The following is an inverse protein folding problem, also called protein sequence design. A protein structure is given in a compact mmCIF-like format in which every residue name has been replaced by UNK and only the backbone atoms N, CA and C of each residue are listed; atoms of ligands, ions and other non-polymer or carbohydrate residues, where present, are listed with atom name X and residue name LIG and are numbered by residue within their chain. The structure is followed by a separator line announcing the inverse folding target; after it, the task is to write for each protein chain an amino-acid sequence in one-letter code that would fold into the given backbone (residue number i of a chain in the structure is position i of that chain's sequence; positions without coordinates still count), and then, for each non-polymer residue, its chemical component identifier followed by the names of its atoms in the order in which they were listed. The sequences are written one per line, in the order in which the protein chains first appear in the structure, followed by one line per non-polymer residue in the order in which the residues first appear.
data_IF_646841034781
#
_entry.id   IF_646841034781
#
_cell.length_a   1.000
_cell.length_b   1.000
_cell.length_c   1.000
_cell.angle_alpha   90.00
_cell.angle_beta   90.00
_cell.angle_gamma   90.00
#
_symmetry.space_group_name_H-M   'P 1'
#
loop_
_entity.id
_entity.type
_entity.pdbx_description
1 polymer ?
#
# COMPACT_ATOMS: atom_id res chain seq x y z
N UNK A 1 4.76 -11.98 16.38
CA UNK A 1 4.94 -11.70 15.24
C UNK A 1 4.75 -10.31 14.78
N UNK A 2 5.48 -9.73 14.10
CA UNK A 2 5.44 -8.25 13.92
C UNK A 2 4.45 -8.02 12.27
N UNK A 3 3.44 -7.27 12.09
CA UNK A 3 2.89 -7.41 10.70
C UNK A 3 4.09 -7.04 9.75
N UNK A 4 3.60 -7.56 8.32
CA UNK A 4 4.22 -6.70 6.80
C UNK A 4 3.62 -5.71 7.15
N UNK A 5 2.32 -5.43 7.71
CA UNK A 5 2.13 -4.05 7.01
C UNK A 5 3.28 -2.42 8.08
N UNK A 6 3.56 -3.00 9.37
CA UNK A 6 4.19 -2.01 9.96
C UNK A 6 5.89 -2.63 9.86
N UNK A 7 5.96 -3.73 9.72
CA UNK A 7 7.71 -3.83 8.56
C UNK A 7 8.48 -3.58 7.60
N UNK A 8 7.24 -3.04 6.68
CA UNK A 8 7.30 -2.49 5.62
C UNK A 8 6.85 -1.21 5.41
N UNK A 9 6.27 -0.76 6.23
CA UNK A 9 5.74 0.57 6.40
C UNK A 9 6.65 1.86 6.41
N UNK A 10 8.17 2.07 6.21
CA UNK A 10 8.76 3.19 5.29
C UNK A 10 8.64 3.25 4.07
N UNK A 11 8.90 1.56 3.53
CA UNK A 11 8.85 1.82 2.23
C UNK A 11 7.28 2.00 1.32
N UNK A 12 6.67 1.61 2.26
CA UNK A 12 4.44 1.40 1.93
C UNK A 12 4.83 2.73 1.61
N UNK A 13 5.50 3.92 2.36
CA UNK A 13 4.94 5.25 2.30
C UNK A 13 5.72 6.09 1.71
N UNK A 14 6.91 5.47 0.78
CA UNK A 14 7.56 5.78 -0.05
C UNK A 14 7.14 6.79 -1.29
N UNK A 15 7.95 7.47 -2.58
CA UNK A 15 7.49 8.09 -3.03
C UNK A 15 8.24 7.66 -4.56
N UNK A 16 8.14 6.70 -4.95
CA UNK A 16 8.75 5.66 -5.83
C UNK A 16 7.44 4.86 -6.59
N UNK A 17 7.89 4.63 -8.12
CA UNK A 17 7.43 3.83 -8.61
C UNK A 17 6.36 2.31 -8.10
N UNK A 18 7.50 1.31 -7.75
CA UNK A 18 7.05 0.40 -7.20
C UNK A 18 6.20 0.50 -5.84
N UNK A 19 6.89 1.43 -5.01
CA UNK A 19 6.45 1.67 -3.83
C UNK A 19 4.72 1.92 -4.08
N UNK A 20 4.33 2.91 -4.93
CA UNK A 20 3.04 3.32 -5.25
C UNK A 20 2.34 1.95 -5.69
N UNK A 21 2.65 1.39 -6.48
CA UNK A 21 2.01 -0.14 -6.77
C UNK A 21 1.72 -0.96 -5.68
N UNK A 22 2.97 -0.95 -4.86
CA UNK A 22 2.19 -2.00 -3.81
C UNK A 22 1.54 -0.90 -2.19
N UNK A 23 1.35 0.22 -2.68
CA UNK A 23 0.57 1.19 -1.86
C UNK A 23 -0.82 0.44 -2.42
N UNK A 24 -1.02 0.53 -4.15
CA UNK A 24 -2.05 0.40 -4.69
C UNK A 24 -2.87 -0.85 -4.28
N UNK A 25 -2.14 -1.72 -4.22
CA UNK A 25 -2.24 -3.46 -3.96
C UNK A 25 -2.89 -3.21 -1.95
N UNK A 26 -2.32 -2.58 -1.33
CA UNK A 26 -2.71 -2.17 -0.05
C UNK A 26 -4.17 -1.67 0.44
N UNK A 27 -4.14 -0.43 -0.74
CA UNK A 27 -5.50 0.34 -0.55
C UNK A 27 -6.51 -0.38 -1.00
N UNK A 28 -6.05 -1.19 -2.05
CA UNK A 28 -7.32 -2.12 -3.04
C UNK A 28 -7.96 -3.01 -2.25
N UNK A 29 -7.25 -3.51 -1.33
CA UNK A 29 -7.84 -4.39 -0.16
C UNK A 29 -8.79 -3.95 0.97
N UNK A 30 -8.55 -2.75 1.24
CA UNK A 30 -8.73 -1.65 1.99
C UNK A 30 -10.46 -1.30 1.73
N UNK A 31 -10.06 -0.99 0.07
CA UNK A 31 -11.63 -0.29 -0.20
C UNK A 31 -10.93 -0.15 -1.96
N UNK A 32 -11.63 -1.26 -2.16
CA UNK A 32 -11.79 -2.45 -3.54
C UNK A 32 -12.43 -1.24 -4.70
N UNK A 33 -13.41 -0.49 -4.01
CA UNK A 33 -14.21 0.52 -4.85
C UNK A 33 -14.01 1.65 -5.38
N UNK A 34 -12.74 2.53 -4.41
CA UNK A 34 -12.12 3.43 -4.26
C UNK A 34 -10.43 3.04 -4.97
N UNK A 35 -9.83 2.18 -4.44
CA UNK A 35 -8.86 2.03 -5.05
C UNK A 35 -8.17 1.64 -6.16
N UNK A 36 -7.80 1.09 -6.92
CA UNK A 36 -7.17 -0.19 -7.96
C UNK A 36 -5.86 -0.07 -8.19
N UNK A 37 -5.69 -1.45 -7.88
CA UNK A 37 -4.13 -2.44 -7.93
C UNK A 37 -4.46 -2.48 -9.68
N UNK A 38 -3.29 -2.68 -10.30
CA UNK A 38 -2.90 -2.85 -11.73
C UNK A 38 -2.29 -4.57 -11.45
N UNK A 39 -3.17 -5.68 -11.66
CA UNK A 39 -2.07 -6.84 -11.85
C UNK A 39 -0.86 -6.61 -12.28
N UNK A 40 -0.88 -6.01 -13.73
CA UNK A 40 0.35 -6.30 -14.70
C UNK A 40 1.52 -5.50 -14.01
N UNK A 41 1.56 -4.70 -13.03
CA UNK A 41 2.03 -3.67 -12.23
C UNK A 41 3.44 -5.04 -11.76
N UNK A 42 2.72 -6.19 -11.39
CA UNK A 42 3.65 -7.25 -10.23
C UNK A 42 5.19 -7.08 -11.66
N UNK A 43 5.20 -7.33 -13.17
CA UNK A 43 6.30 -7.69 -13.78
C UNK A 43 7.02 -6.76 -13.60
N UNK A 44 7.28 -6.14 -12.95
CA UNK A 44 8.36 -4.58 -12.82
C UNK A 44 8.82 -5.19 -11.33
N UNK A 45 8.23 -5.52 -10.49
CA UNK A 45 9.14 -6.21 -9.50
C UNK A 45 10.11 -6.65 -9.42
N UNK A 46 11.36 -6.08 -8.78
CA UNK A 46 12.25 -7.09 -8.41
C UNK A 46 12.22 -8.18 -7.23
N UNK A 47 13.68 -9.30 -7.00
CA UNK A 47 13.25 -9.65 -6.14
C UNK A 47 12.71 -9.61 -4.84
N UNK A 48 13.11 -8.47 -3.94
CA UNK A 48 12.83 -7.92 -2.87
C UNK A 48 10.93 -7.72 -2.72
N UNK A 49 10.58 -6.50 -3.59
CA UNK A 49 9.40 -5.98 -3.84
C UNK A 49 8.52 -7.02 -4.12
N UNK A 50 8.57 -8.11 -4.59
CA UNK A 50 8.39 -9.64 -4.77
C UNK A 50 7.83 -10.08 -3.46
N UNK A 51 8.76 -10.62 -2.73
CA UNK A 51 8.39 -10.91 -1.62
C UNK A 51 7.92 -10.29 -0.76
N UNK A 52 7.86 -8.78 -0.70
CA UNK A 52 7.55 -7.62 0.10
C UNK A 52 5.69 -8.28 0.04
N UNK A 53 5.50 -7.71 -1.60
CA UNK A 53 3.49 -8.19 -1.73
C UNK A 53 3.59 -9.73 -1.78
N UNK A 54 3.95 -10.49 -1.89
CA UNK A 54 3.68 -12.08 -1.03
C UNK A 54 3.38 -11.75 0.77
N UNK A 55 4.72 -11.36 1.23
CA UNK A 55 3.72 -11.11 2.87
C UNK A 55 3.15 -10.95 3.23
N UNK A 56 2.77 -9.43 2.25
CA UNK A 56 1.77 -8.51 2.45
C UNK A 56 0.49 -9.36 2.12
N UNK A 57 0.36 -10.19 1.02
CA UNK A 57 -0.88 -10.87 0.41
C UNK A 57 -1.19 -11.89 1.96
N UNK A 58 -0.13 -12.50 2.27
CA UNK A 58 -0.24 -13.55 2.80
C UNK A 58 -0.76 -13.26 4.17
N UNK A 59 -0.54 -12.17 4.64
CA UNK A 59 -1.03 -11.59 5.96
C UNK A 59 -2.31 -11.07 6.42
N UNK A 60 -3.10 -10.39 4.96
CA UNK A 60 -4.20 -10.11 4.53
C UNK A 60 -5.48 -11.44 4.50
N UNK A 61 -4.67 -12.15 3.82
CA UNK A 61 -5.56 -13.74 3.54
C UNK A 61 -5.78 -14.15 4.95
N UNK A 62 -4.60 -14.22 6.07
CA UNK A 62 -4.89 -14.71 7.28
C UNK A 62 -5.51 -13.70 8.27
N UNK A 63 -5.53 -12.80 8.40
CA UNK A 63 -6.04 -11.79 9.20
C UNK A 63 -6.81 -10.67 8.29
N UNK A 64 -6.59 -10.61 7.92
CA UNK A 64 -8.20 -9.19 7.08
C UNK A 64 -7.70 -8.08 7.65
N UNK A 65 -9.20 -7.18 7.95
CA UNK A 65 -9.40 -5.91 8.66
C UNK A 65 -8.87 -6.23 10.22
N UNK A 66 -8.59 -7.57 10.70
CA UNK A 66 -8.64 -7.59 12.04
C UNK A 66 -6.67 -7.15 12.57
N UNK A 67 -6.16 -7.42 11.38
CA UNK A 67 -4.54 -6.04 11.23
C UNK A 67 -4.69 -4.66 11.50
N UNK A 68 -4.29 -4.60 12.83
CA UNK A 68 -4.42 -2.74 13.07
C UNK A 68 -3.08 -2.34 12.67
N UNK A 69 -2.32 -2.63 12.38
CA UNK A 69 -1.47 -2.09 11.84
C UNK A 69 -1.66 -2.02 9.98
N UNK A 70 -2.18 -2.96 9.52
CA UNK A 70 -2.76 -2.68 8.21
C UNK A 70 -3.99 -1.27 7.99
N UNK A 71 -4.80 -1.72 9.23
CA UNK A 71 -6.29 -0.50 9.07
C UNK A 71 -5.44 0.83 9.37
N UNK A 72 -3.78 1.33 10.19
CA UNK A 72 -3.16 2.32 10.59
C UNK A 72 -2.84 3.15 9.14
N UNK A 73 -1.77 1.98 8.70
CA UNK A 73 -1.23 2.30 7.04
C UNK A 73 -1.96 3.10 6.34
N UNK A 74 -3.38 2.19 6.13
CA UNK A 74 -4.45 2.40 5.26
C UNK A 74 -4.79 3.88 5.36
N UNK A 75 -5.06 3.68 6.34
CA UNK A 75 -6.00 5.45 6.74
C UNK A 75 -4.36 6.70 6.27
N UNK A 76 -3.47 6.27 6.91
CA UNK A 76 -2.08 7.38 6.73
C UNK A 76 -1.55 7.35 5.18
N UNK A 77 -1.98 6.05 4.28
CA UNK A 77 -1.53 6.37 3.18
C UNK A 77 -2.98 7.25 2.51
N UNK A 78 -4.32 6.88 2.94
CA UNK A 78 -5.56 7.74 2.19
C UNK A 78 -4.95 9.77 2.98
N UNK A 79 -4.72 9.55 3.89
CA UNK A 79 -4.54 11.06 4.43
C UNK A 79 -2.88 11.61 3.46
N UNK A 80 -1.92 11.12 3.25
CA UNK A 80 -0.95 12.03 2.79
C UNK A 80 -1.51 11.90 1.47
N UNK A 81 -2.26 10.89 0.90
CA UNK A 81 -2.69 11.32 -0.72
C UNK A 81 -3.51 12.23 -1.05
N UNK A 82 -4.55 12.19 -0.20
CA UNK A 82 -5.87 13.49 0.18
C UNK A 82 -4.31 15.24 -0.20
N UNK A 83 -3.65 15.32 1.37
CA UNK A 83 -2.55 16.21 1.02
C UNK A 83 -1.76 16.54 -0.05
N UNK A 84 -1.52 15.45 -1.04
CA UNK A 84 -0.61 15.52 -1.92
C UNK A 84 -1.80 16.12 -3.10
N UNK A 85 -2.97 15.31 -3.21
CA UNK A 85 -3.51 15.85 -4.48
C UNK A 85 -4.02 17.59 -4.22
N UNK A 86 -4.35 18.49 -2.99
CA UNK A 86 -4.53 19.57 -2.45
C UNK A 86 -3.25 20.16 -3.06
N UNK A 87 -2.20 19.70 -2.75
CA UNK A 87 -0.88 20.82 -3.02
C UNK A 87 -1.00 21.07 -4.20
N UNK A 88 -0.93 19.73 -5.38
CA UNK A 88 -0.88 20.22 -6.52
C UNK A 88 -2.00 20.66 -7.55
N UNK A 89 -3.25 20.63 -6.79
CA UNK A 89 -4.84 21.72 -6.98
C UNK A 89 -4.46 23.08 -6.27
N UNK A 90 -3.17 23.73 -5.41
CA UNK A 90 -2.77 24.92 -5.39
C UNK A 90 -1.76 25.24 -6.43
N UNK A 91 -0.81 24.12 -7.05
CA UNK A 91 0.09 25.07 -7.55
C UNK A 91 -0.41 25.05 -9.20
N UNK A 92 -1.78 24.25 -9.30
CA UNK A 92 -1.96 24.43 -10.94
C UNK A 92 -2.86 25.84 -11.14
#
# INVERSE_FOLDING_TARGET
MTSPFEKYRDLLLDDYSTAESLQNFVLSLYNRKKFRFDPQDIRFYDIEHFEIFIELASSYREHGEADRDFIALCNEMVARRKQSGRKRAIDA
#
